data_IF_380743591514
#
_entry.id   IF_380743591514
#
_cell.length_a   1.000
_cell.length_b   1.000
_cell.length_c   1.000
_cell.angle_alpha   90.00
_cell.angle_beta   90.00
_cell.angle_gamma   90.00
#
_symmetry.space_group_name_H-M   'P 1'
#
loop_
_entity.id
_entity.type
_entity.pdbx_description
1 polymer ?
#
# COMPACT_ATOMS: atom_id res chain seq x y z
N UNK A 1 -8.62 16.42 -5.92
CA UNK A 1 -9.00 15.37 -6.70
C UNK A 1 -9.57 15.22 -8.01
N UNK A 2 -8.84 15.31 -8.85
CA UNK A 2 -9.01 15.38 -10.38
C UNK A 2 -8.97 13.83 -11.21
N UNK A 3 -8.67 13.22 -10.55
CA UNK A 3 -8.70 11.30 -11.51
C UNK A 3 -10.27 11.20 -10.98
N UNK A 4 -10.58 10.47 -12.28
CA UNK A 4 -12.53 10.54 -12.20
C UNK A 4 -11.82 8.62 -13.01
N UNK A 5 -11.24 8.57 -13.90
CA UNK A 5 -11.38 7.37 -15.25
C UNK A 5 -9.66 7.10 -15.45
N UNK A 6 -9.49 6.08 -15.61
CA UNK A 6 -8.01 5.33 -16.51
C UNK A 6 -8.09 5.88 -17.67
N UNK A 7 -9.08 6.58 -18.41
CA UNK A 7 -8.72 6.80 -19.80
C UNK A 7 -7.92 7.92 -19.75
N UNK A 8 -6.88 7.61 -20.77
CA UNK A 8 -5.70 8.88 -21.29
C UNK A 8 -4.49 8.69 -20.40
N UNK A 9 -4.39 7.38 -19.86
CA UNK A 9 -3.10 6.71 -19.02
C UNK A 9 -2.70 5.24 -19.98
N UNK A 10 -3.12 4.99 -20.99
CA UNK A 10 -2.94 4.01 -21.86
C UNK A 10 -1.84 4.25 -22.45
N UNK A 11 -0.88 2.73 -22.31
CA UNK A 11 0.30 2.88 -22.40
C UNK A 11 1.46 3.90 -22.31
N UNK A 12 1.39 4.83 -21.17
CA UNK A 12 2.04 5.89 -20.43
C UNK A 12 2.94 5.44 -19.10
N UNK A 13 3.71 6.27 -18.62
CA UNK A 13 4.31 5.82 -17.63
C UNK A 13 4.11 6.64 -16.65
N UNK A 14 3.33 6.23 -15.51
CA UNK A 14 2.39 7.06 -14.86
C UNK A 14 3.40 7.09 -13.19
N UNK A 15 3.33 7.91 -12.47
CA UNK A 15 3.84 8.04 -11.29
C UNK A 15 3.10 8.38 -9.99
N UNK A 16 2.24 7.53 -9.18
CA UNK A 16 1.29 8.13 -8.16
C UNK A 16 2.21 8.18 -7.36
N UNK A 17 1.94 9.69 -5.98
CA UNK A 17 2.41 9.91 -5.40
C UNK A 17 1.83 9.69 -4.20
N UNK A 18 2.36 8.84 -2.93
CA UNK A 18 1.49 8.61 -1.99
C UNK A 18 0.93 7.61 -1.47
N UNK A 19 1.12 6.92 0.18
CA UNK A 19 0.74 5.64 0.16
C UNK A 19 -0.63 5.89 1.18
N UNK A 20 -1.60 6.41 0.71
CA UNK A 20 -3.09 6.73 0.85
C UNK A 20 -3.83 5.15 0.03
N UNK A 21 -4.69 5.38 0.91
CA UNK A 21 -5.86 4.17 -0.08
C UNK A 21 -6.16 4.97 -1.67
N UNK A 22 -6.37 5.98 -1.14
CA UNK A 22 -6.67 6.62 -3.11
C UNK A 22 -5.50 5.82 -4.16
N UNK A 23 -4.34 6.60 -3.48
CA UNK A 23 -3.16 6.09 -4.28
C UNK A 23 -3.18 4.77 -4.77
N UNK A 24 -3.27 3.62 -3.63
CA UNK A 24 -2.92 2.72 -4.14
C UNK A 24 -4.41 2.24 -5.32
N UNK A 25 -5.36 1.86 -4.45
CA UNK A 25 -6.81 2.24 -6.11
C UNK A 25 -6.52 2.89 -7.29
N UNK A 26 -5.72 4.27 -7.30
CA UNK A 26 -5.75 4.62 -8.57
C UNK A 26 -4.89 3.84 -9.54
N UNK A 27 -3.29 3.29 -8.09
CA UNK A 27 -2.08 2.88 -9.39
C UNK A 27 -3.03 1.58 -9.51
N UNK A 28 -3.17 0.74 -8.97
CA UNK A 28 -4.13 -0.65 -9.46
C UNK A 28 -4.73 -0.99 -10.36
N UNK A 29 -5.84 0.36 -10.52
CA UNK A 29 -6.76 0.72 -11.76
C UNK A 29 -5.79 1.15 -12.83
N UNK A 30 -5.13 1.80 -12.97
CA UNK A 30 -4.43 2.37 -13.71
C UNK A 30 -3.04 1.37 -13.94
N UNK A 31 -2.53 0.89 -13.65
CA UNK A 31 -1.42 -0.47 -13.87
C UNK A 31 -2.13 -1.20 -15.08
N UNK A 32 -3.33 -1.43 -15.29
CA UNK A 32 -4.17 -2.24 -16.41
C UNK A 32 -3.97 -2.01 -17.80
N UNK A 33 -3.73 -0.91 -18.01
CA UNK A 33 -3.73 -0.11 -19.39
C UNK A 33 -2.28 0.70 -19.04
N UNK A 34 -1.61 1.41 -17.99
CA UNK A 34 -0.74 2.18 -18.44
C UNK A 34 0.58 1.02 -18.94
N UNK A 35 1.97 1.55 -19.59
CA UNK A 35 2.90 0.59 -19.61
C UNK A 35 3.83 0.45 -18.46
N UNK A 36 3.97 1.32 -17.45
CA UNK A 36 4.24 1.30 -16.16
C UNK A 36 3.83 2.40 -15.64
N UNK A 37 3.65 1.78 -13.84
CA UNK A 37 3.22 2.76 -13.15
C UNK A 37 4.25 2.36 -12.01
N UNK A 38 4.61 3.44 -11.30
CA UNK A 38 5.17 3.64 -10.03
C UNK A 38 4.60 4.29 -8.98
N UNK A 39 4.40 3.66 -7.81
CA UNK A 39 3.98 3.84 -6.86
C UNK A 39 5.09 4.31 -5.84
N UNK A 40 5.15 5.84 -5.06
CA UNK A 40 6.48 6.28 -4.36
C UNK A 40 5.99 6.66 -2.70
N UNK A 41 6.28 6.08 -2.09
CA UNK A 41 5.87 6.12 -0.54
C UNK A 41 7.30 6.32 0.00
N UNK A 42 6.64 7.65 1.11
CA UNK A 42 8.16 8.42 2.05
C UNK A 42 8.05 7.41 2.91
N UNK A 43 7.09 6.62 3.87
CA UNK A 43 7.30 6.22 4.85
C UNK A 43 6.66 4.86 4.84
N UNK A 44 6.86 4.28 3.65
CA UNK A 44 5.90 2.82 3.25
C UNK A 44 4.16 2.73 3.53
N UNK A 45 3.82 1.58 3.42
CA UNK A 45 2.49 1.55 3.63
C UNK A 45 1.90 0.78 3.89
N UNK A 46 1.05 -0.07 4.84
CA UNK A 46 0.44 -1.46 4.97
C UNK A 46 -1.03 -1.83 4.30
N UNK A 47 -0.91 -2.61 3.30
CA UNK A 47 -2.08 -3.15 2.64
C UNK A 47 -2.42 -4.00 3.22
N UNK A 48 -4.16 -3.93 3.56
CA UNK A 48 -4.20 -5.33 4.19
C UNK A 48 -5.55 -5.25 2.99
N UNK A 49 -6.05 -6.72 3.18
CA UNK A 49 -7.48 -7.04 2.03
C UNK A 49 -8.80 -7.29 2.60
N UNK A 50 -9.92 -6.86 2.06
CA UNK A 50 -11.47 -6.73 2.21
C UNK A 50 -11.62 -8.14 2.99
N UNK A 51 -11.16 -9.28 1.99
CA UNK A 51 -11.21 -10.56 2.65
C UNK A 51 -10.50 -11.31 3.38
N UNK A 52 -10.73 -11.19 4.60
CA UNK A 52 -9.88 -12.08 5.17
C UNK A 52 -9.86 -13.89 5.90
N UNK A 53 -9.38 -14.46 6.82
CA UNK A 53 -9.63 -15.72 7.19
C UNK A 53 -10.88 -16.18 7.24
N UNK A 54 -11.09 -17.49 6.63
CA UNK A 54 -12.50 -18.04 6.29
C UNK A 54 -13.70 -17.31 5.49
N UNK A 55 -13.23 -16.28 4.57
CA UNK A 55 -14.04 -15.42 3.89
C UNK A 55 -14.71 -14.37 3.98
N UNK A 56 -14.57 -14.17 5.62
CA UNK A 56 -15.06 -13.45 6.33
C UNK A 56 -14.48 -11.82 6.36
N UNK A 57 -15.24 -10.72 5.97
CA UNK A 57 -14.70 -9.25 5.98
C UNK A 57 -13.83 -9.01 7.25
N UNK A 58 -12.47 -8.69 7.00
CA UNK A 58 -11.77 -7.78 8.11
C UNK A 58 -11.84 -7.20 9.48
N UNK A 59 -13.36 -5.98 8.93
CA UNK A 59 -13.72 -5.02 9.71
C UNK A 59 -14.45 -5.82 11.05
N UNK A 60 -15.46 -7.34 10.23
CA UNK A 60 -16.45 -8.09 11.55
C UNK A 60 -15.11 -8.41 12.33
N UNK A 61 -13.96 -9.37 11.91
CA UNK A 61 -13.52 -9.90 12.68
C UNK A 61 -12.45 -9.17 13.89
N UNK A 62 -11.94 -7.68 13.32
CA UNK A 62 -11.20 -6.97 14.31
C UNK A 62 -11.96 -5.92 15.20
N UNK A 63 -13.47 -5.64 14.64
CA UNK A 63 -13.80 -4.91 15.47
C UNK A 63 -15.18 -4.87 16.39
N UNK A 64 -15.36 -6.60 16.51
CA UNK A 64 -15.80 -7.45 17.50
C UNK A 64 -15.63 -6.91 18.74
N UNK A 65 -16.61 -6.78 19.80
CA UNK A 65 -16.43 -6.20 21.18
C UNK A 65 -15.89 -7.01 22.01
N UNK A 66 -15.47 -8.51 21.91
CA UNK A 66 -14.73 -8.96 22.35
C UNK A 66 -12.85 -9.09 22.34
N UNK A 67 -12.76 -8.50 20.91
CA UNK A 67 -11.63 -8.25 20.25
C UNK A 67 -11.18 -7.07 20.86
N UNK A 68 -11.93 -5.65 20.55
CA UNK A 68 -11.61 -5.15 21.07
C UNK A 68 -11.01 -4.44 22.86
N UNK A 69 -12.51 -5.47 23.87
CA UNK A 69 -11.86 -5.82 24.72
C UNK A 69 -10.88 -5.87 25.21
N UNK A 70 -10.34 -6.90 24.27
CA UNK A 70 -9.05 -7.59 24.47
C UNK A 70 -7.73 -6.69 24.70
N UNK A 71 -7.97 -6.05 23.25
CA UNK A 71 -6.86 -5.22 23.03
C UNK A 71 -6.42 -4.17 23.71
N UNK A 72 -7.65 -3.83 23.97
CA UNK A 72 -7.71 -2.29 25.10
C UNK A 72 -7.17 -2.74 26.57
N UNK A 73 -6.74 -3.67 27.14
CA UNK A 73 -6.13 -4.72 28.17
C UNK A 73 -4.37 -4.99 27.86
N UNK A 74 -4.18 -5.25 26.58
CA UNK A 74 -3.08 -5.57 26.11
C UNK A 74 -2.14 -4.55 25.74
N UNK A 75 -0.65 -4.66 26.23
CA UNK A 75 0.15 -3.42 26.47
C UNK A 75 0.80 -2.82 24.36
N UNK A 76 0.33 -2.03 24.32
CA UNK A 76 0.55 -1.44 22.95
C UNK A 76 1.60 -2.02 22.21
N UNK A 77 3.28 -2.49 22.94
CA UNK A 77 3.55 -3.30 22.28
C UNK A 77 3.26 -4.53 21.17
N UNK A 78 2.86 -5.14 22.22
CA UNK A 78 2.29 -6.01 22.40
C UNK A 78 1.14 -6.47 21.23
N UNK A 79 0.16 -5.35 21.45
CA UNK A 79 -0.86 -5.36 20.36
C UNK A 79 -0.38 -4.89 18.85
N UNK A 80 0.81 -4.17 18.62
CA UNK A 80 1.12 -3.77 17.10
C UNK A 80 2.02 -5.35 17.17
N UNK A 81 2.87 -5.63 17.78
CA UNK A 81 3.34 -6.97 17.16
C UNK A 81 2.37 -8.28 17.43
N UNK A 82 1.32 -8.13 17.14
CA UNK A 82 0.32 -9.17 16.99
C UNK A 82 -0.74 -8.36 16.35
N UNK A 83 -0.86 -7.34 15.90
CA UNK A 83 -1.21 -6.93 14.41
C UNK A 83 -0.72 -6.62 13.50
N UNK A 84 0.77 -6.76 13.60
CA UNK A 84 1.75 -6.66 12.42
C UNK A 84 2.06 -7.92 12.01
N UNK A 85 1.82 -9.52 12.93
CA UNK A 85 1.92 -10.69 12.63
C UNK A 85 0.66 -10.85 11.74
N UNK A 86 -0.54 -10.65 12.13
CA UNK A 86 -1.50 -10.62 11.15
C UNK A 86 -1.90 -10.33 10.18
N UNK A 87 -1.42 -8.52 9.85
CA UNK A 87 -1.22 -8.00 8.78
C UNK A 87 0.01 -8.85 7.67
N UNK A 88 0.88 -9.17 7.97
CA UNK A 88 2.16 -9.84 7.63
C UNK A 88 2.04 -11.19 7.24
N UNK A 89 1.17 -11.93 7.66
CA UNK A 89 0.67 -13.54 7.94
C UNK A 89 -0.15 -13.60 6.23
N UNK A 90 -1.09 -13.10 5.59
CA UNK A 90 -1.26 -12.49 4.40
C UNK A 90 -0.57 -12.12 3.19
N UNK A 91 0.63 -11.46 2.93
CA UNK A 91 1.90 -11.57 2.61
C UNK A 91 2.91 -10.41 3.43
N UNK A 92 4.19 -10.64 2.99
CA UNK A 92 5.45 -10.52 3.95
C UNK A 92 5.43 -8.69 3.16
N UNK A 93 4.72 -7.40 3.63
CA UNK A 93 5.09 -6.62 3.29
C UNK A 93 6.42 -5.43 3.17
N UNK A 94 7.60 -6.13 3.71
CA UNK A 94 9.04 -6.19 3.45
C UNK A 94 9.60 -6.60 2.47
N UNK A 95 9.04 -8.21 1.78
CA UNK A 95 9.71 -8.25 0.67
C UNK A 95 8.74 -7.57 -0.40
N UNK A 96 8.00 -6.97 -0.28
CA UNK A 96 7.15 -6.49 -1.36
C UNK A 96 7.30 -4.82 -1.30
N UNK A 97 8.19 -4.49 -0.72
CA UNK A 97 9.16 -3.22 -1.29
C UNK A 97 8.27 -1.87 0.12
N UNK A 98 7.20 -2.65 0.72
CA UNK A 98 5.99 -1.57 0.95
C UNK A 98 7.14 -0.91 2.23
N UNK A 99 7.56 -1.76 3.42
CA UNK A 99 8.30 -1.07 3.92
C UNK A 99 7.73 0.06 5.04
N UNK A 100 7.04 -0.56 6.10
CA UNK A 100 5.92 0.58 7.12
C UNK A 100 7.16 1.33 8.12
N UNK A 101 7.35 2.30 8.04
CA UNK A 101 8.37 3.03 9.42
C UNK A 101 7.88 3.06 10.55
N UNK A 102 6.50 3.03 10.68
CA UNK A 102 5.58 3.17 12.23
C UNK A 102 5.10 1.72 12.45
N UNK A 103 4.80 1.68 13.50
CA UNK A 103 3.61 0.68 14.38
C UNK A 103 2.51 0.93 13.82
N UNK A 104 1.57 -0.31 13.54
CA UNK A 104 0.28 -0.78 13.17
C UNK A 104 -0.56 0.22 13.49
N UNK A 105 -0.56 0.93 14.72
CA UNK A 105 -1.75 1.58 15.34
C UNK A 105 -1.36 2.73 15.18
N UNK A 106 -0.22 3.26 14.45
CA UNK A 106 0.07 4.97 13.87
C UNK A 106 0.12 5.38 12.67
N UNK A 107 -0.25 4.14 12.18
CA UNK A 107 -0.44 4.71 10.27
C UNK A 107 -1.70 4.18 9.96
N UNK A 108 -1.83 4.59 9.27
CA UNK A 108 -3.29 4.16 8.22
C UNK A 108 -3.51 2.58 7.58
N UNK A 109 -3.84 1.94 7.55
CA UNK A 109 -4.28 0.79 6.87
C UNK A 109 -4.81 1.17 5.46
N UNK A 110 -4.29 0.55 4.27
CA UNK A 110 -4.53 0.56 3.08
C UNK A 110 -5.72 -0.68 3.09
N UNK A 111 -6.89 -0.56 2.74
CA UNK A 111 -7.60 -1.61 1.80
C UNK A 111 -7.52 -1.89 1.07
N UNK A 112 -6.66 -2.70 0.24
CA UNK A 112 -7.14 -3.02 -1.25
C UNK A 112 -6.61 -4.76 -1.45
N UNK A 113 -7.38 -5.23 -1.84
CA UNK A 113 -7.43 -6.80 -2.91
C UNK A 113 -6.83 -7.09 -3.96
N UNK A 114 -6.14 -6.53 -4.36
CA UNK A 114 -5.59 -6.05 -5.83
C UNK A 114 -4.12 -6.12 -5.86
N UNK A 115 -3.75 -5.18 -4.89
CA UNK A 115 -2.23 -4.28 -5.33
C UNK A 115 -1.33 -5.22 -4.80
N UNK A 116 -1.08 -6.36 -3.80
CA UNK A 116 -0.09 -6.99 -3.73
C UNK A 116 -0.21 -7.81 -5.18
N UNK A 117 -0.72 -8.30 -5.77
CA UNK A 117 -0.36 -9.32 -7.15
C UNK A 117 -0.09 -8.26 -8.14
N UNK A 118 -0.24 -6.94 -8.39
CA UNK A 118 -0.07 -5.36 -9.01
C UNK A 118 1.08 -5.27 -8.61
N UNK A 119 2.21 -5.79 -7.76
CA UNK A 119 3.30 -5.80 -7.70
C UNK A 119 4.49 -6.74 -7.78
N UNK A 120 3.77 -7.88 -7.37
CA UNK A 120 4.22 -9.41 -7.96
C UNK A 120 4.36 -9.65 -9.10
N UNK A 121 3.07 -9.19 -10.25
CA UNK A 121 3.32 -9.17 -11.73
C UNK A 121 4.18 -7.92 -12.46
N UNK A 122 4.80 -7.56 -11.43
CA UNK A 122 5.65 -5.81 -12.21
C UNK A 122 5.08 -4.31 -12.73
N UNK A 123 3.43 -5.05 -12.37
CA UNK A 123 2.71 -4.07 -13.17
C UNK A 123 2.93 -2.58 -11.97
N UNK A 124 2.81 -2.67 -11.24
CA UNK A 124 3.05 -1.31 -9.65
C UNK A 124 4.92 -1.64 -9.45
N UNK A 125 5.64 -0.87 -9.43
CA UNK A 125 7.41 -0.65 -9.27
C UNK A 125 7.03 0.14 -8.10
N UNK A 126 7.31 -0.23 -6.72
CA UNK A 126 7.57 0.56 -5.22
C UNK A 126 8.87 1.18 -5.26
N UNK A 127 8.30 2.72 -5.44
CA UNK A 127 9.29 3.53 -4.78
C UNK A 127 9.29 4.24 -3.93
N UNK A 128 11.01 4.43 -3.43
CA UNK A 128 10.83 5.78 -2.22
C UNK A 128 10.25 7.21 -3.01
N UNK A 129 10.64 7.90 -1.94
CA UNK A 129 10.29 9.27 -2.42
C UNK A 129 10.71 10.08 -3.17
N UNK A 130 10.25 10.75 -3.93
CA UNK A 130 10.95 11.85 -4.88
C UNK A 130 11.66 12.48 -4.96
N UNK A 131 12.88 12.56 -5.29
CA UNK A 131 14.39 13.33 -4.78
C UNK A 131 13.96 14.58 -5.49
N UNK A 132 13.96 14.86 -6.96
CA UNK A 132 13.84 15.88 -7.96
C UNK A 132 12.54 15.22 -8.89
N UNK A 133 11.95 16.53 -9.51
CA UNK A 133 11.51 16.18 -10.60
C UNK A 133 12.57 17.19 -11.67
N UNK A 134 12.75 16.32 -13.44
CA UNK A 134 12.90 16.85 -14.17
C UNK A 134 12.36 17.46 -15.29
N UNK A 135 12.49 17.97 -16.31
CA UNK A 135 11.88 18.37 -17.52
C UNK A 135 10.45 17.67 -17.55
N UNK A 136 11.60 16.48 -17.94
CA UNK A 136 10.36 14.71 -18.75
C UNK A 136 10.10 13.88 -17.64
N UNK A 137 10.33 13.87 -16.26
CA UNK A 137 10.69 12.47 -15.80
C UNK A 137 10.60 12.90 -14.20
N UNK A 138 10.77 12.09 -13.73
CA UNK A 138 11.69 12.19 -11.67
C UNK A 138 12.46 11.09 -11.31
N UNK A 139 13.08 11.65 -10.42
CA UNK A 139 14.45 10.57 -9.94
C UNK A 139 14.04 10.76 -8.39
N UNK A 140 13.90 9.26 -8.45
CA UNK A 140 13.78 8.83 -6.74
C UNK A 140 14.55 8.60 -5.69
N UNK A 141 14.45 8.65 -4.75
CA UNK A 141 15.71 8.71 -3.21
C UNK A 141 16.12 7.19 -3.98
N UNK A 142 17.66 7.25 -3.53
CA UNK A 142 18.61 5.97 -3.84
C UNK A 142 18.33 5.72 -5.64
N UNK A 143 18.05 6.33 -6.37
CA UNK A 143 18.25 6.01 -7.79
C UNK A 143 18.66 7.12 -8.45
N UNK A 144 19.75 6.80 -9.43
CA UNK A 144 20.43 8.22 -10.14
C UNK A 144 19.78 8.11 -11.48
N UNK A 145 19.26 7.02 -11.99
CA UNK A 145 18.12 7.26 -13.46
C UNK A 145 16.75 7.81 -13.45
N UNK A 146 16.40 8.94 -14.53
CA UNK A 146 15.16 8.95 -14.73
C UNK A 146 14.34 8.59 -15.22
N UNK A 147 12.96 8.39 -14.50
CA UNK A 147 11.67 7.40 -14.75
C UNK A 147 10.78 8.19 -15.72
#
# INVERSE_FOLDING_TARGET
HEYKTWDGFEDKNVVVIGSGASGADVATEVSRVANQVYLSARNGMRVVRRVWRNGIPLDVQLYSRIVQYVMSILPSKVTNSFLEYLINSYFDHYVYGLNPKYPVSSQCLTVNDAFANCILNGAIIMRRNVKEFTENGVIFEGFEEET
#
